data_IF_721154061330
#
_entry.id   IF_721154061330
#
_cell.length_a   1.000
_cell.length_b   1.000
_cell.length_c   1.000
_cell.angle_alpha   90.00
_cell.angle_beta   90.00
_cell.angle_gamma   90.00
#
_symmetry.space_group_name_H-M   'P 1'
#
loop_
_entity.id
_entity.type
_entity.pdbx_description
1 polymer ?
#
# COMPACT_ATOMS: atom_id res chain seq x y z
N UNK A 1 59.13 13.95 -20.33
CA UNK A 1 58.04 14.77 -20.61
C UNK A 1 56.59 13.54 -20.76
N UNK A 2 55.68 14.45 -19.63
CA UNK A 2 54.98 13.81 -18.91
C UNK A 2 53.65 14.57 -19.70
N UNK A 3 52.79 13.89 -20.48
CA UNK A 3 51.79 14.67 -20.84
C UNK A 3 50.76 14.86 -19.98
N UNK A 4 50.81 16.12 -19.63
CA UNK A 4 49.19 16.18 -18.96
C UNK A 4 48.28 16.49 -19.83
N UNK A 5 47.17 15.25 -19.62
CA UNK A 5 45.98 15.33 -20.48
C UNK A 5 45.11 16.38 -20.07
N UNK A 6 45.11 17.47 -21.04
CA UNK A 6 43.88 18.68 -20.45
C UNK A 6 42.88 18.06 -20.60
N UNK A 7 41.77 17.82 -19.41
CA UNK A 7 40.70 17.29 -19.54
C UNK A 7 39.82 18.93 -20.00
N UNK A 8 39.30 18.79 -21.22
CA UNK A 8 38.43 19.47 -21.60
C UNK A 8 37.36 20.20 -21.10
N UNK A 9 37.44 21.05 -20.12
CA UNK A 9 36.29 21.49 -18.85
C UNK A 9 34.99 21.90 -19.99
N UNK A 10 34.34 21.03 -20.64
CA UNK A 10 33.30 20.97 -20.97
C UNK A 10 32.40 21.88 -19.91
N UNK A 11 32.18 23.03 -20.19
CA UNK A 11 31.06 23.80 -19.52
C UNK A 11 29.22 23.16 -20.27
N UNK A 12 28.56 22.51 -18.86
CA UNK A 12 27.45 22.34 -19.21
C UNK A 12 26.24 23.29 -19.56
N UNK A 13 26.47 24.32 -18.56
CA UNK A 13 25.45 25.35 -18.39
C UNK A 13 25.74 26.70 -17.45
N UNK A 14 24.49 27.47 -17.03
CA UNK A 14 24.99 28.15 -15.89
C UNK A 14 23.80 27.21 -14.28
N UNK A 15 24.33 27.43 -13.44
CA UNK A 15 24.25 26.27 -12.40
C UNK A 15 22.90 26.68 -11.70
N UNK A 16 22.14 25.36 -11.75
CA UNK A 16 20.32 25.69 -11.01
C UNK A 16 20.57 26.32 -9.70
N UNK A 17 20.91 26.40 -9.01
CA UNK A 17 21.23 26.86 -7.48
C UNK A 17 21.43 28.11 -7.43
N UNK A 18 22.71 28.79 -8.06
CA UNK A 18 23.47 30.43 -8.23
C UNK A 18 22.86 30.76 -8.89
N UNK A 19 22.57 30.44 -10.03
CA UNK A 19 22.28 31.03 -11.85
C UNK A 19 23.52 31.68 -12.03
N UNK A 20 24.80 31.85 -11.45
CA UNK A 20 25.79 32.79 -11.72
C UNK A 20 27.12 32.01 -12.21
N UNK A 21 27.30 30.68 -11.73
CA UNK A 21 28.54 30.19 -11.87
C UNK A 21 28.45 28.96 -12.95
N UNK A 22 29.03 28.40 -13.62
CA UNK A 22 29.55 27.57 -14.76
C UNK A 22 29.07 26.20 -13.81
N UNK A 23 28.47 24.93 -14.62
CA UNK A 23 28.24 23.92 -14.45
C UNK A 23 29.71 22.94 -14.88
N UNK A 24 30.74 22.82 -14.50
CA UNK A 24 32.07 22.06 -14.75
C UNK A 24 31.65 20.14 -14.10
N UNK A 25 32.15 19.38 -15.26
CA UNK A 25 32.26 18.37 -15.23
C UNK A 25 34.10 18.05 -14.58
N UNK A 26 34.41 17.36 -13.88
CA UNK A 26 35.51 16.91 -12.81
C UNK A 26 35.55 15.36 -12.95
N UNK A 27 36.57 15.24 -12.51
CA UNK A 27 37.14 13.23 -12.53
C UNK A 27 35.87 12.86 -11.50
N UNK A 28 35.56 13.64 -10.97
CA UNK A 28 34.62 12.99 -9.18
C UNK A 28 33.13 13.51 -9.69
N UNK A 29 32.45 14.55 -9.81
CA UNK A 29 31.39 15.69 -9.54
C UNK A 29 31.45 16.18 -10.98
N UNK A 30 30.03 16.54 -10.78
CA UNK A 30 29.71 18.03 -11.86
C UNK A 30 29.18 19.17 -10.43
N UNK A 31 30.02 20.33 -10.62
CA UNK A 31 30.39 21.01 -9.80
C UNK A 31 29.84 22.07 -10.08
N UNK A 32 29.62 23.43 -9.59
CA UNK A 32 29.48 24.58 -9.74
C UNK A 32 31.03 25.66 -10.07
N UNK A 33 31.52 25.98 -10.60
CA UNK A 33 32.45 27.24 -10.57
C UNK A 33 32.88 27.83 -9.51
N UNK A 34 31.05 28.53 -9.05
CA UNK A 34 31.57 29.77 -7.95
C UNK A 34 31.64 28.55 -6.40
N UNK A 35 31.69 27.14 -6.78
CA UNK A 35 31.77 26.77 -5.51
C UNK A 35 33.36 26.04 -4.96
N UNK A 36 34.06 26.23 -6.30
CA UNK A 36 35.44 26.08 -6.77
C UNK A 36 36.16 27.30 -6.15
N UNK A 37 35.86 28.73 -6.97
CA UNK A 37 36.30 29.71 -6.95
C UNK A 37 34.69 30.84 -6.91
N UNK A 38 34.85 30.95 -5.33
CA UNK A 38 33.61 32.18 -4.78
C UNK A 38 34.22 33.07 -5.65
N UNK A 39 33.12 33.69 -6.04
CA UNK A 39 33.03 35.49 -6.37
C UNK A 39 32.06 35.86 -5.10
N UNK A 40 32.48 37.54 -4.64
CA UNK A 40 31.78 38.15 -4.02
C UNK A 40 31.57 37.35 -2.82
N UNK A 41 31.82 36.33 -1.81
CA UNK A 41 32.01 35.99 -0.39
C UNK A 41 30.97 35.13 -0.01
N UNK A 42 30.10 34.41 -1.03
CA UNK A 42 29.20 33.85 -1.24
C UNK A 42 29.71 32.61 -1.98
N UNK A 43 29.72 31.22 -1.34
CA UNK A 43 30.54 30.19 -2.23
C UNK A 43 28.78 29.37 -2.66
N UNK A 44 28.98 28.56 -3.81
CA UNK A 44 27.72 27.88 -4.28
C UNK A 44 28.24 26.78 -3.55
N UNK A 45 26.85 25.95 -3.78
CA UNK A 45 27.08 24.19 -2.69
C UNK A 45 26.75 23.05 -3.87
N UNK A 46 26.60 23.53 -5.21
CA UNK A 46 26.27 22.51 -5.87
C UNK A 46 27.27 21.77 -6.52
N UNK A 47 27.15 20.61 -6.34
CA UNK A 47 27.86 18.96 -6.22
C UNK A 47 27.37 17.89 -6.66
N UNK A 48 27.20 17.49 -7.83
CA UNK A 48 26.49 16.44 -8.00
C UNK A 48 27.71 14.78 -8.37
N UNK A 49 27.80 13.77 -7.54
CA UNK A 49 28.56 12.83 -7.72
C UNK A 49 28.61 12.22 -9.02
N UNK A 50 29.26 11.59 -9.72
CA UNK A 50 29.50 11.02 -11.27
C UNK A 50 28.95 9.58 -10.99
N UNK A 51 28.37 9.54 -9.47
CA UNK A 51 27.70 8.46 -9.13
C UNK A 51 26.69 8.77 -8.06
N UNK A 52 25.66 8.60 -8.24
CA UNK A 52 24.70 8.63 -6.88
C UNK A 52 23.60 8.04 -6.74
N UNK A 53 23.38 7.42 -5.69
CA UNK A 53 22.09 6.32 -6.02
C UNK A 53 22.02 5.23 -6.48
N UNK A 54 23.00 4.43 -7.11
CA UNK A 54 22.98 3.31 -7.98
C UNK A 54 22.99 4.01 -9.41
N UNK A 55 22.93 5.15 -9.78
CA UNK A 55 22.47 5.55 -11.04
C UNK A 55 24.01 6.43 -11.43
N UNK A 56 24.46 6.23 -12.51
CA UNK A 56 25.67 7.33 -12.89
C UNK A 56 25.41 8.52 -13.85
N UNK A 57 25.80 9.55 -13.11
CA UNK A 57 25.31 11.03 -13.56
C UNK A 57 25.80 11.31 -15.19
N UNK A 58 24.55 11.47 -16.04
CA UNK A 58 25.07 12.01 -17.29
C UNK A 58 25.30 13.39 -17.75
N UNK A 59 25.85 14.08 -18.89
CA UNK A 59 25.95 15.38 -19.02
C UNK A 59 24.26 15.91 -19.00
N UNK A 60 23.39 14.81 -20.02
CA UNK A 60 22.20 15.18 -20.28
C UNK A 60 21.20 15.41 -19.09
N UNK A 61 21.34 14.29 -18.26
CA UNK A 61 20.87 14.61 -16.52
C UNK A 61 20.99 16.16 -16.01
N UNK A 62 22.38 16.57 -16.43
CA UNK A 62 22.99 17.94 -15.73
C UNK A 62 22.12 18.92 -16.64
N UNK A 63 21.92 18.60 -17.28
CA UNK A 63 21.50 19.65 -18.85
C UNK A 63 19.95 19.89 -18.28
N UNK A 64 19.31 18.73 -18.13
CA UNK A 64 17.93 18.50 -17.66
C UNK A 64 17.67 19.43 -16.24
N UNK A 65 18.70 19.39 -15.40
CA UNK A 65 18.56 19.97 -13.79
C UNK A 65 18.90 21.22 -14.29
N UNK A 66 20.37 21.85 -14.92
CA UNK A 66 19.95 23.16 -15.48
C UNK A 66 18.57 23.89 -16.01
N UNK A 67 17.94 23.29 -16.77
CA UNK A 67 17.12 23.48 -17.65
C UNK A 67 15.35 23.58 -16.84
N UNK A 68 15.61 22.55 -16.18
CA UNK A 68 14.29 22.02 -15.93
C UNK A 68 14.01 22.26 -14.40
N UNK A 69 15.63 22.46 -13.65
CA UNK A 69 15.42 22.49 -12.12
C UNK A 69 15.37 20.65 -11.92
N UNK A 70 15.05 19.73 -12.44
CA UNK A 70 15.15 18.30 -12.25
C UNK A 70 14.83 17.38 -13.31
N UNK A 71 15.53 16.44 -13.10
CA UNK A 71 15.52 15.08 -14.07
C UNK A 71 14.25 14.12 -14.87
N UNK A 72 14.41 13.62 -15.33
CA UNK A 72 13.37 12.87 -15.44
C UNK A 72 13.15 11.58 -14.60
N UNK A 73 12.32 10.71 -14.32
CA UNK A 73 11.98 9.60 -13.56
C UNK A 73 12.86 8.71 -13.77
N UNK A 74 14.03 8.18 -13.12
CA UNK A 74 15.02 6.89 -13.55
C UNK A 74 14.66 5.62 -12.08
N UNK A 75 15.02 4.42 -12.64
CA UNK A 75 15.56 3.78 -11.22
C UNK A 75 16.71 4.10 -10.48
N UNK A 76 16.48 4.07 -9.38
CA UNK A 76 17.49 4.41 -8.27
C UNK A 76 17.65 3.15 -6.82
N UNK A 77 18.79 2.78 -6.46
CA UNK A 77 19.15 2.11 -5.32
C UNK A 77 18.96 3.13 -4.32
N UNK A 78 18.96 2.28 -3.27
CA UNK A 78 19.07 3.12 -1.75
C UNK A 78 20.48 1.87 -0.95
N UNK A 79 20.83 2.88 -0.15
CA UNK A 79 22.11 2.52 0.59
C UNK A 79 22.28 0.40 0.73
N UNK A 80 20.69 0.09 0.96
CA UNK A 80 20.84 -0.96 1.11
C UNK A 80 20.75 -1.83 -0.14
N UNK A 81 20.58 -1.30 -1.13
CA UNK A 81 20.45 -1.66 -2.25
C UNK A 81 19.25 -1.87 -3.14
N UNK A 82 18.10 -1.50 -2.30
CA UNK A 82 16.61 -1.62 -3.19
C UNK A 82 16.44 -0.57 -3.50
N UNK A 83 15.68 -1.02 -5.07
CA UNK A 83 15.44 -0.27 -6.40
C UNK A 83 14.22 0.63 -5.77
N UNK A 84 14.02 2.06 -6.24
CA UNK A 84 12.74 2.71 -6.02
C UNK A 84 13.06 3.45 -7.47
N UNK A 85 11.85 4.42 -7.34
CA UNK A 85 12.16 5.54 -8.77
C UNK A 85 12.21 6.95 -8.22
N UNK A 86 13.16 7.54 -8.03
CA UNK A 86 13.72 8.80 -8.08
C UNK A 86 13.76 9.45 -9.49
N UNK A 87 14.10 11.29 -9.18
CA UNK A 87 14.74 12.06 -9.95
C UNK A 87 15.76 12.89 -8.76
N UNK A 88 16.70 13.82 -9.49
CA UNK A 88 17.16 14.71 -9.20
C UNK A 88 16.59 15.80 -8.91
N UNK A 89 16.53 16.98 -8.13
CA UNK A 89 16.07 18.16 -8.24
C UNK A 89 16.87 18.78 -7.44
N UNK A 90 17.17 20.20 -8.14
CA UNK A 90 17.88 21.15 -7.56
C UNK A 90 17.21 22.23 -6.90
N UNK A 91 17.73 22.38 -5.82
CA UNK A 91 16.94 23.07 -4.54
C UNK A 91 18.17 24.49 -3.92
N UNK A 92 17.80 25.50 -3.65
CA UNK A 92 18.71 26.47 -2.88
C UNK A 92 19.73 26.04 -2.07
N UNK A 93 19.47 24.60 -1.47
CA UNK A 93 21.36 24.46 -0.83
C UNK A 93 21.61 23.10 -1.82
N UNK A 94 21.42 22.84 -2.82
CA UNK A 94 22.06 22.22 -3.93
C UNK A 94 21.01 21.16 -4.84
N UNK A 95 21.24 20.14 -4.52
CA UNK A 95 20.25 19.19 -4.79
C UNK A 95 19.58 18.12 -3.60
N UNK A 96 18.50 17.30 -3.90
CA UNK A 96 17.96 16.45 -3.69
C UNK A 96 17.28 15.23 -4.23
N UNK A 97 17.30 14.13 -3.56
CA UNK A 97 16.35 12.97 -4.40
C UNK A 97 15.06 13.18 -4.10
N UNK A 98 14.08 13.22 -5.21
CA UNK A 98 12.49 13.08 -5.14
C UNK A 98 12.24 11.97 -5.39
N UNK A 99 11.88 10.70 -4.09
CA UNK A 99 11.22 9.81 -4.75
C UNK A 99 10.17 9.66 -5.09
N UNK A 100 9.51 8.84 -6.00
CA UNK A 100 8.02 8.77 -6.58
C UNK A 100 6.90 8.06 -5.64
N UNK A 101 6.47 8.57 -5.13
CA UNK A 101 5.16 8.19 -4.14
C UNK A 101 4.43 7.53 -5.01
N UNK A 102 3.92 6.07 -4.99
CA UNK A 102 2.82 5.41 -5.82
C UNK A 102 1.64 5.61 -4.42
N UNK A 103 0.49 6.27 -4.96
CA UNK A 103 -0.51 6.21 -4.38
C UNK A 103 -1.18 4.80 -4.20
N UNK A 104 -1.85 4.65 -3.61
CA UNK A 104 -3.25 3.53 -3.85
C UNK A 104 -4.34 4.18 -3.78
N UNK A 105 -5.47 3.43 -4.36
CA UNK A 105 -6.88 4.20 -4.15
C UNK A 105 -7.86 3.95 -3.12
N UNK A 106 -7.45 4.44 -1.83
CA UNK A 106 -7.58 4.70 -0.39
C UNK A 106 -7.09 6.05 0.00
N UNK A 107 -8.01 6.46 0.94
CA UNK A 107 -7.44 7.39 2.00
C UNK A 107 -7.37 7.13 3.26
N UNK A 108 -6.26 7.95 4.62
CA UNK A 108 -6.01 7.39 5.43
C UNK A 108 -7.44 7.93 6.09
N UNK A 109 -7.85 7.19 7.24
CA UNK A 109 -8.84 7.31 7.84
C UNK A 109 -8.63 7.94 8.91
N UNK A 110 -7.83 8.21 9.93
CA UNK A 110 -7.62 9.39 10.91
C UNK A 110 -7.60 10.56 10.08
N UNK A 111 -6.56 11.15 8.85
CA UNK A 111 -6.96 12.33 8.96
C UNK A 111 -7.16 13.14 7.20
N UNK A 112 -7.71 11.62 6.62
CA UNK A 112 -7.78 12.16 5.32
C UNK A 112 -6.73 12.08 4.24
N UNK A 113 -6.01 12.21 4.23
CA UNK A 113 -4.58 12.55 3.31
C UNK A 113 -3.82 11.05 2.60
N UNK A 114 -3.50 10.90 1.52
CA UNK A 114 -3.66 9.77 0.63
C UNK A 114 -2.44 8.84 1.08
N UNK A 115 -2.70 7.64 1.13
CA UNK A 115 -2.07 6.09 1.26
C UNK A 115 -1.30 6.08 0.21
N UNK A 116 0.03 5.69 0.60
CA UNK A 116 1.53 5.32 -0.30
C UNK A 116 1.67 4.20 -0.04
N UNK A 117 2.18 3.71 -1.14
CA UNK A 117 3.40 2.55 -0.69
C UNK A 117 4.57 2.95 -0.15
N UNK A 118 4.85 2.01 0.56
CA UNK A 118 6.19 2.33 1.62
C UNK A 118 7.19 0.92 1.70
N UNK A 119 8.22 1.27 2.07
CA UNK A 119 9.09 -0.07 2.27
C UNK A 119 7.99 -1.72 3.50
N UNK A 120 7.58 -0.66 4.23
CA UNK A 120 6.80 -1.49 5.39
C UNK A 120 5.57 -1.95 5.15
N UNK A 121 4.68 -1.02 4.04
CA UNK A 121 3.12 -1.56 3.31
C UNK A 121 2.82 0.19 2.99
N UNK A 122 1.39 -0.04 3.67
CA UNK A 122 0.75 0.95 2.82
C UNK A 122 0.60 2.03 4.22
N UNK A 123 1.10 3.31 3.57
CA UNK A 123 1.66 4.65 4.78
C UNK A 123 0.89 5.92 4.40
N UNK A 124 0.36 6.49 5.59
CA UNK A 124 -0.10 7.95 5.22
C UNK A 124 1.19 8.72 4.63
N UNK A 125 0.60 9.86 4.00
CA UNK A 125 1.77 10.32 3.18
C UNK A 125 1.75 11.74 4.59
N UNK A 126 1.16 12.08 5.11
CA UNK A 126 1.84 12.68 6.26
C UNK A 126 1.99 11.96 7.28
N UNK A 127 2.58 10.99 7.48
CA UNK A 127 3.55 10.15 8.38
C UNK A 127 4.84 9.98 7.60
N UNK A 128 5.28 10.33 6.63
CA UNK A 128 6.09 9.91 5.90
C UNK A 128 6.70 11.28 5.79
N UNK A 129 6.32 12.50 6.06
CA UNK A 129 6.72 13.93 5.59
C UNK A 129 7.96 14.71 6.78
N UNK A 130 8.83 15.04 6.34
CA UNK A 130 9.94 16.06 7.32
C UNK A 130 9.42 16.27 8.78
N UNK A 131 7.76 16.25 9.18
CA UNK A 131 7.47 16.53 10.20
C UNK A 131 5.76 15.95 10.11
N UNK A 132 6.21 14.57 10.50
CA UNK A 132 5.09 13.67 11.00
C UNK A 132 4.28 14.02 11.42
N UNK A 133 2.82 14.23 11.02
CA UNK A 133 1.25 14.59 11.85
C UNK A 133 0.64 13.61 11.69
N UNK A 134 0.59 12.47 11.27
CA UNK A 134 0.23 10.99 11.13
C UNK A 134 0.99 9.59 11.38
N UNK A 135 0.22 9.13 11.71
CA UNK A 135 0.48 7.30 12.62
C UNK A 135 0.43 6.33 11.73
N UNK A 136 -0.43 6.75 10.97
CA UNK A 136 -1.18 5.71 10.21
C UNK A 136 -0.10 4.44 9.51
N UNK A 137 -0.62 3.23 9.26
CA UNK A 137 0.05 2.04 8.50
C UNK A 137 -0.36 1.13 8.65
N UNK A 138 -1.08 0.51 7.21
CA UNK A 138 -1.14 -0.93 6.91
C UNK A 138 0.12 -1.38 6.56
N UNK A 139 0.33 -2.39 7.31
CA UNK A 139 1.41 -3.51 7.30
C UNK A 139 1.67 -4.15 6.23
N UNK A 140 2.58 -4.46 5.59
CA UNK A 140 2.71 -5.30 4.46
C UNK A 140 2.77 -6.50 5.01
N UNK A 141 3.20 -7.18 5.53
CA UNK A 141 3.03 -8.73 6.67
C UNK A 141 2.77 -8.20 8.05
N UNK A 142 1.14 -9.54 7.91
CA UNK A 142 0.92 -9.76 9.74
C UNK A 142 0.68 -11.33 9.23
N UNK A 143 1.83 -11.66 10.69
CA UNK A 143 1.64 -13.26 10.73
C UNK A 143 2.05 -14.06 9.85
N UNK A 144 3.17 -13.59 9.34
CA UNK A 144 3.76 -14.23 8.15
C UNK A 144 2.85 -14.35 6.84
N UNK A 145 2.31 -13.52 6.42
CA UNK A 145 1.01 -13.43 5.33
C UNK A 145 1.37 -11.91 5.04
N UNK A 146 1.51 -11.80 3.79
CA UNK A 146 1.56 -10.92 2.95
C UNK A 146 0.44 -9.81 2.82
N UNK A 147 0.10 -8.13 2.67
CA UNK A 147 -0.88 -7.37 2.51
C UNK A 147 -0.92 -7.34 0.91
N UNK A 148 -1.83 -7.59 0.27
CA UNK A 148 -1.84 -6.90 -0.94
C UNK A 148 -2.16 -5.53 -0.93
N UNK A 149 -2.35 -4.60 -2.23
CA UNK A 149 -2.46 -3.61 -2.32
C UNK A 149 -4.17 -3.21 -1.99
N UNK A 150 -4.48 -4.20 -2.85
CA UNK A 150 -6.29 -4.84 -2.63
C UNK A 150 -7.13 -4.96 -1.36
N UNK A 151 -6.17 -6.19 -0.75
CA UNK A 151 -6.68 -6.46 0.61
C UNK A 151 -6.55 -4.97 1.33
N UNK A 152 -5.71 -4.17 1.29
CA UNK A 152 -5.40 -2.69 2.27
C UNK A 152 -6.67 -1.82 1.61
N UNK A 153 -6.76 -1.85 0.39
CA UNK A 153 -7.43 -0.77 0.23
C UNK A 153 -9.02 -1.23 0.53
N UNK A 154 -9.31 -2.26 0.57
CA UNK A 154 -10.59 -2.92 0.67
C UNK A 154 -11.02 -2.67 1.88
N UNK A 155 -9.81 -2.88 2.85
CA UNK A 155 -10.12 -2.45 4.18
C UNK A 155 -10.11 -1.05 4.37
N UNK A 156 -9.50 -0.32 4.05
CA UNK A 156 -9.47 1.27 3.99
C UNK A 156 -10.67 1.97 3.68
N UNK A 157 -11.08 1.12 2.73
CA UNK A 157 -12.76 1.53 1.90
C UNK A 157 -13.83 0.72 2.79
N UNK A 158 -13.63 0.57 4.09
CA UNK A 158 -14.81 -0.17 5.09
C UNK A 158 -15.31 -1.37 4.54
N UNK A 159 -14.48 -2.30 3.88
CA UNK A 159 -14.92 -3.68 3.29
C UNK A 159 -13.71 -4.38 3.06
N UNK A 160 -13.25 -4.86 4.31
CA UNK A 160 -11.92 -5.51 4.42
C UNK A 160 -12.81 -7.08 4.21
N UNK A 161 -11.65 -7.86 3.01
CA UNK A 161 -11.80 -9.35 2.73
C UNK A 161 -11.31 -10.08 3.72
N UNK A 162 -12.08 -11.42 3.74
CA UNK A 162 -11.53 -12.35 4.37
C UNK A 162 -10.77 -12.86 3.58
N UNK A 163 -9.15 -12.95 4.67
CA UNK A 163 -7.92 -13.63 4.16
C UNK A 163 -7.67 -14.57 4.78
N UNK A 164 -6.71 -15.52 4.19
CA UNK A 164 -6.85 -16.86 4.32
C UNK A 164 -4.96 -16.61 4.34
N UNK A 165 -4.16 -18.07 4.98
CA UNK A 165 -3.14 -18.43 4.81
C UNK A 165 -2.04 -16.79 5.78
N UNK A 166 -2.85 -16.77 7.16
CA UNK A 166 -2.13 -16.12 8.17
C UNK A 166 -1.34 -17.46 8.66
N UNK A 167 -0.65 -17.58 9.70
CA UNK A 167 0.64 -18.23 10.33
C UNK A 167 -0.01 -18.22 12.03
N UNK A 168 -0.12 -18.86 12.65
CA UNK A 168 0.00 -18.73 14.88
C UNK A 168 1.08 -19.16 14.48
N UNK A 169 2.40 -18.40 14.94
CA UNK A 169 3.76 -18.63 15.53
C UNK A 169 3.53 -19.89 16.91
N UNK A 170 2.89 -19.97 17.57
CA UNK A 170 2.56 -20.91 18.32
C UNK A 170 2.00 -22.23 18.05
N UNK A 171 1.19 -22.25 17.42
CA UNK A 171 0.19 -23.40 16.99
C UNK A 171 0.55 -24.12 15.82
N UNK A 172 1.45 -23.06 15.26
CA UNK A 172 1.95 -23.84 13.64
C UNK A 172 0.74 -24.20 12.90
N UNK A 173 -0.19 -23.62 12.97
CA UNK A 173 -1.39 -23.81 11.71
C UNK A 173 -1.55 -22.52 11.36
N UNK A 174 -2.68 -22.34 10.18
CA UNK A 174 -2.60 -21.42 9.15
C UNK A 174 -4.21 -20.94 9.88
N UNK A 175 -4.90 -20.15 9.93
CA UNK A 175 -6.07 -19.40 10.22
C UNK A 175 -6.16 -18.50 9.11
N UNK A 176 -7.98 -18.17 9.48
CA UNK A 176 -8.33 -16.76 8.57
C UNK A 176 -8.47 -16.02 9.23
N UNK A 177 -7.99 -14.85 8.78
CA UNK A 177 -8.92 -12.93 10.19
C UNK A 177 -9.06 -12.32 8.45
N UNK A 178 -9.94 -11.27 8.94
CA UNK A 178 -9.62 -9.81 8.38
C UNK A 178 -9.05 -8.63 8.68
N UNK A 179 -8.51 -7.88 8.20
CA UNK A 179 -7.77 -6.43 8.88
C UNK A 179 -9.46 -5.48 9.39
N UNK A 180 -8.89 -5.04 10.55
CA UNK A 180 -9.62 -4.34 11.41
C UNK A 180 -8.65 -3.42 12.20
N UNK A 181 -9.64 -1.76 12.50
CA UNK A 181 -8.87 -1.00 13.76
C UNK A 181 -8.76 -1.79 15.25
N UNK A 182 -7.63 -1.83 16.44
CA UNK A 182 -7.53 -2.23 17.30
C UNK A 182 -7.70 -0.57 18.04
N UNK A 183 -8.02 -0.99 19.51
CA UNK A 183 -8.11 0.31 20.14
C UNK A 183 -7.64 1.49 20.06
N UNK A 184 -6.05 0.82 19.96
CA UNK A 184 -4.70 2.01 19.88
C UNK A 184 -4.70 2.66 18.73
N UNK A 185 -5.91 1.84 17.39
CA UNK A 185 -5.87 2.94 16.41
C UNK A 185 -5.23 2.10 15.13
N UNK A 186 -4.15 0.46 15.83
CA UNK A 186 -3.48 0.41 15.17
C UNK A 186 -4.46 -0.56 13.96
N UNK A 187 -4.10 -1.13 12.83
CA UNK A 187 -4.59 -2.53 11.92
C UNK A 187 -3.83 -3.64 12.73
N UNK A 188 -5.00 -4.58 13.00
CA UNK A 188 -4.66 -5.70 13.41
C UNK A 188 -5.88 -7.03 12.49
N UNK A 189 -5.19 -7.90 13.42
CA UNK A 189 -5.93 -9.12 12.62
C UNK A 189 -7.50 -9.53 13.39
N UNK A 190 -8.93 -9.64 12.93
CA UNK A 190 -9.79 -10.24 14.01
C UNK A 190 -9.93 -10.86 13.25
N UNK A 191 -10.56 -12.82 13.91
CA UNK A 191 -11.40 -13.60 13.66
C UNK A 191 -13.03 -13.01 13.90
N UNK A 192 -13.52 -12.41 14.58
CA UNK A 192 -15.24 -12.03 15.39
C UNK A 192 -16.05 -11.38 13.99
N UNK A 193 -16.73 -11.81 13.68
CA UNK A 193 -17.38 -11.49 12.83
C UNK A 193 -19.14 -10.57 13.12
N UNK A 194 -19.84 -11.49 14.50
CA UNK A 194 -20.88 -11.36 15.36
C UNK A 194 -20.98 -12.29 16.04
N UNK A 195 -22.28 -12.50 16.06
CA UNK A 195 -23.36 -12.86 17.25
C UNK A 195 -23.82 -14.29 16.75
N UNK A 196 -23.23 -15.42 17.63
CA UNK A 196 -24.26 -16.68 16.92
C UNK A 196 -26.07 -16.90 16.84
N UNK A 197 -26.44 -16.91 15.96
CA UNK A 197 -28.04 -17.16 16.20
C UNK A 197 -28.81 -18.23 16.67
N UNK A 198 -28.04 -19.14 16.79
CA UNK A 198 -28.59 -20.11 17.25
C UNK A 198 -28.49 -20.39 19.37
N UNK A 199 -27.22 -19.89 19.46
CA UNK A 199 -26.39 -20.05 20.79
C UNK A 199 -25.70 -18.86 21.46
N UNK A 200 -26.36 -17.48 20.74
CA UNK A 200 -25.51 -16.43 21.39
C UNK A 200 -23.81 -16.77 21.63
N UNK A 201 -22.98 -17.78 21.03
CA UNK A 201 -21.75 -17.66 21.03
C UNK A 201 -21.04 -16.72 19.78
N UNK A 202 -19.73 -16.89 20.01
CA UNK A 202 -19.11 -15.22 18.65
C UNK A 202 -19.19 -16.22 17.71
N UNK A 203 -19.69 -15.66 16.40
CA UNK A 203 -19.40 -16.24 15.36
C UNK A 203 -17.55 -15.96 14.91
N UNK A 204 -16.84 -16.44 13.84
CA UNK A 204 -15.47 -16.86 13.97
C UNK A 204 -15.54 -16.87 12.54
N UNK A 205 -14.58 -16.25 12.03
CA UNK A 205 -13.94 -16.65 10.32
C UNK A 205 -13.00 -18.12 10.94
N UNK A 206 -13.35 -18.91 10.09
CA UNK A 206 -12.95 -20.55 9.80
C UNK A 206 -12.16 -20.15 8.52
N UNK A 207 -11.24 -21.79 7.82
CA UNK A 207 -10.72 -21.81 7.20
C UNK A 207 -12.01 -21.72 5.85
N UNK A 208 -12.25 -22.58 6.08
CA UNK A 208 -13.48 -23.17 5.14
C UNK A 208 -15.28 -22.72 5.45
N UNK A 209 -15.51 -22.13 6.59
CA UNK A 209 -16.65 -21.92 6.75
C UNK A 209 -16.49 -20.62 8.08
N UNK A 210 -17.47 -19.85 8.42
CA UNK A 210 -17.66 -18.51 9.50
C UNK A 210 -18.91 -19.90 10.36
N UNK A 211 -17.80 -19.99 11.53
CA UNK A 211 -18.39 -20.95 12.52
C UNK A 211 -18.40 -20.86 14.21
N UNK A 212 -19.39 -20.78 14.65
CA UNK A 212 -19.70 -20.70 15.42
C UNK A 212 -18.38 -21.05 17.40
N UNK A 213 -18.23 -20.68 17.71
CA UNK A 213 -17.41 -20.84 18.78
C UNK A 213 -17.34 -21.88 19.77
N UNK A 214 -19.03 -22.02 19.88
CA UNK A 214 -19.56 -23.03 20.63
C UNK A 214 -19.51 -24.31 19.79
N UNK A 215 -19.08 -24.68 18.40
CA UNK A 215 -18.83 -25.55 17.89
C UNK A 215 -18.78 -27.32 18.45
N UNK A 216 -17.14 -26.83 19.38
CA UNK A 216 -16.89 -28.17 20.06
C UNK A 216 -17.67 -28.27 21.25
N UNK A 217 -18.72 -27.77 21.62
CA UNK A 217 -19.60 -27.85 22.65
C UNK A 217 -21.57 -27.99 22.14
N UNK A 218 -21.50 -28.51 20.59
CA UNK A 218 -22.53 -28.88 20.33
C UNK A 218 -23.34 -27.45 19.47
N UNK A 219 -22.83 -26.73 19.46
CA UNK A 219 -23.36 -25.75 18.48
C UNK A 219 -23.11 -25.81 16.60
N UNK A 220 -23.83 -26.61 16.10
CA UNK A 220 -23.41 -26.61 14.50
C UNK A 220 -23.91 -25.15 13.65
N UNK A 221 -23.79 -24.32 13.75
CA UNK A 221 -24.31 -23.00 12.93
C UNK A 221 -23.13 -23.05 12.43
N UNK A 222 -23.17 -22.35 11.29
CA UNK A 222 -22.02 -22.72 10.30
C UNK A 222 -22.24 -21.61 8.68
N UNK A 223 -21.74 -20.79 8.63
CA UNK A 223 -22.14 -19.94 7.32
C UNK A 223 -20.66 -20.51 6.34
N UNK A 224 -21.03 -21.35 5.02
CA UNK A 224 -19.89 -21.52 4.13
C UNK A 224 -19.38 -19.96 4.01
N UNK A 225 -17.99 -20.51 3.49
CA UNK A 225 -17.40 -19.31 2.45
C UNK A 225 -17.86 -18.94 1.00
N UNK A 226 -18.63 -19.92 0.32
CA UNK A 226 -18.73 -20.33 -0.79
C UNK A 226 -20.12 -21.24 -0.57
N UNK A 227 -20.87 -20.01 -1.78
CA UNK A 227 -22.72 -20.66 -2.29
C UNK A 227 -22.58 -20.34 -3.85
N UNK A 228 -22.80 -21.78 -4.72
CA UNK A 228 -22.90 -21.25 -5.82
C UNK A 228 -22.31 -20.64 -6.63
N UNK A 229 -20.92 -20.88 -6.14
CA UNK A 229 -19.89 -19.97 -7.19
C UNK A 229 -19.38 -18.84 -6.48
N UNK A 230 -20.05 -18.15 -5.85
CA UNK A 230 -20.28 -16.95 -4.83
C UNK A 230 -19.28 -16.93 -3.94
N UNK A 231 -18.42 -16.10 -3.55
CA UNK A 231 -17.71 -16.10 -2.04
C UNK A 231 -18.13 -15.49 -1.05
N UNK A 232 -19.01 -15.60 -0.31
CA UNK A 232 -19.65 -14.82 0.90
C UNK A 232 -18.42 -13.62 1.52
N UNK A 233 -19.03 -12.52 1.32
CA UNK A 233 -18.00 -11.06 2.04
C UNK A 233 -18.47 -10.87 3.16
N UNK A 234 -17.81 -10.71 3.54
CA UNK A 234 -17.40 -10.46 5.34
C UNK A 234 -18.99 -9.18 5.84
N UNK A 235 -19.63 -8.09 5.09
CA UNK A 235 -20.83 -7.94 4.54
C UNK A 235 -21.99 -8.04 4.70
N UNK A 236 -21.81 -9.40 3.68
CA UNK A 236 -23.16 -10.57 3.56
C UNK A 236 -23.32 -11.01 4.35
N UNK A 237 -22.10 -12.08 5.67
CA UNK A 237 -21.98 -12.13 6.62
C UNK A 237 -22.98 -11.65 7.73
N UNK A 238 -22.59 -10.18 8.08
CA UNK A 238 -22.72 -9.34 8.90
C UNK A 238 -24.00 -9.13 8.62
N UNK A 239 -24.86 -9.07 7.60
CA UNK A 239 -26.35 -8.49 7.23
C UNK A 239 -26.62 -10.09 8.11
N UNK A 240 -26.31 -11.17 7.13
CA UNK A 240 -27.07 -12.17 7.66
C UNK A 240 -27.45 -12.71 9.27
N UNK A 241 -26.40 -11.93 9.96
CA UNK A 241 -26.33 -12.12 11.18
C UNK A 241 -26.95 -11.30 11.78
N UNK A 242 -27.02 -10.24 11.69
CA UNK A 242 -27.95 -9.20 12.12
C UNK A 242 -29.34 -9.14 11.61
N UNK A 243 -29.91 -9.32 10.53
CA UNK A 243 -31.28 -9.44 10.04
C UNK A 243 -32.15 -11.11 9.44
N UNK A 244 -30.98 -12.28 9.63
CA UNK A 244 -31.15 -13.36 9.47
C UNK A 244 -31.89 -13.90 7.90
N UNK A 245 -31.45 -12.95 6.75
CA UNK A 245 -31.18 -12.83 5.50
C UNK A 245 -30.55 -11.85 4.82
N UNK A 246 -29.81 -11.89 3.93
CA UNK A 246 -29.55 -10.54 3.19
C UNK A 246 -31.00 -9.58 1.93
N UNK A 247 -30.47 -8.42 1.77
CA UNK A 247 -31.43 -7.87 1.05
C UNK A 247 -30.75 -7.59 0.04
N UNK A 248 -29.63 -7.98 -0.36
CA UNK A 248 -29.12 -7.57 -1.56
C UNK A 248 -28.17 -8.99 -2.80
N UNK A 249 -29.40 -9.53 -3.59
CA UNK A 249 -29.06 -10.84 -4.37
C UNK A 249 -27.22 -10.84 -4.85
N UNK A 250 -27.08 -11.81 -5.03
CA UNK A 250 -26.05 -12.49 -5.63
C UNK A 250 -26.05 -13.12 -6.94
N UNK A 251 -25.23 -13.20 -8.11
CA UNK A 251 -25.63 -14.15 -8.98
C UNK A 251 -25.18 -15.85 -8.37
N UNK A 252 -25.27 -16.79 -8.60
CA UNK A 252 -25.16 -18.14 -8.40
C UNK A 252 -25.15 -18.79 -9.52
N UNK A 253 -24.48 -19.84 -9.62
CA UNK A 253 -24.90 -20.94 -10.65
C UNK A 253 -25.25 -22.16 -10.09
N UNK A 254 -26.34 -22.37 -11.25
CA UNK A 254 -27.09 -23.80 -10.82
C UNK A 254 -25.90 -24.74 -11.18
N UNK A 255 -26.63 -26.35 -11.35
CA UNK A 255 -26.10 -27.78 -11.72
C UNK A 255 -25.34 -27.76 -12.61
N UNK A 256 -26.21 -26.90 -13.83
CA UNK A 256 -26.53 -26.87 -15.09
C UNK A 256 -25.39 -25.51 -15.83
N UNK A 257 -24.94 -24.73 -14.97
CA UNK A 257 -23.98 -24.14 -14.92
C UNK A 257 -25.24 -22.37 -15.12
N UNK A 258 -26.05 -22.30 -15.00
CA UNK A 258 -27.03 -21.16 -15.40
C UNK A 258 -27.04 -20.19 -14.47
N UNK A 259 -26.78 -18.98 -14.91
CA UNK A 259 -27.21 -17.64 -13.53
C UNK A 259 -28.53 -17.52 -12.92
N UNK A 260 -28.34 -17.31 -12.10
CA UNK A 260 -29.68 -16.74 -10.90
C UNK A 260 -29.85 -16.24 -10.02
N UNK A 261 -30.33 -15.29 -9.73
CA UNK A 261 -29.83 -13.67 -8.06
C UNK A 261 -30.91 -14.61 -7.58
N UNK A 262 -29.65 -14.75 -6.42
CA UNK A 262 -30.34 -15.29 -4.79
C UNK A 262 -30.05 -14.40 -4.06
N UNK A 263 -30.51 -15.10 -2.62
CA UNK A 263 -30.12 -14.21 -1.28
C UNK A 263 -30.12 -15.67 -0.36
N UNK A 264 -29.56 -15.40 0.82
CA UNK A 264 -28.70 -16.53 1.66
C UNK A 264 -30.03 -15.57 3.02
N UNK A 265 -30.24 -16.99 3.58
CA UNK A 265 -31.42 -17.18 4.66
C UNK A 265 -31.20 -17.91 5.46
N UNK A 266 -31.38 -17.42 7.04
CA UNK A 266 -31.45 -18.40 8.04
C UNK A 266 -32.57 -19.03 8.21
N UNK A 267 -32.73 -20.37 8.22
CA UNK A 267 -33.79 -21.17 8.33
C UNK A 267 -34.51 -21.41 9.48
N UNK A 268 -35.50 -21.63 9.52
CA UNK A 268 -36.16 -22.50 11.11
C UNK A 268 -35.30 -23.75 12.35
N UNK A 269 -34.81 -23.94 11.64
CA UNK A 269 -33.46 -25.05 12.39
C UNK A 269 -32.23 -24.54 12.13
N UNK A 270 -31.65 -23.04 11.56
CA UNK A 270 -30.59 -22.40 11.83
C UNK A 270 -29.65 -22.85 10.53
N UNK A 271 -30.20 -23.46 10.06
CA UNK A 271 -29.91 -24.08 8.45
C UNK A 271 -29.24 -22.45 7.63
N UNK A 272 -28.46 -22.75 6.64
CA UNK A 272 -28.53 -21.56 5.84
C UNK A 272 -28.87 -22.04 4.13
N UNK A 273 -30.64 -21.00 3.96
CA UNK A 273 -31.01 -21.28 2.90
C UNK A 273 -30.54 -20.75 1.67
N UNK A 274 -30.13 -21.43 0.19
CA UNK A 274 -30.44 -20.61 -0.77
C UNK A 274 -31.59 -20.38 -1.26
N UNK A 275 -32.13 -19.35 -1.34
CA UNK A 275 -33.38 -18.62 -1.47
C UNK A 275 -33.49 -18.18 -3.09
N UNK A 276 -34.26 -18.13 -4.16
CA UNK A 276 -34.56 -17.21 -5.59
C UNK A 276 -34.81 -16.12 -4.45
N UNK A 277 -34.20 -14.59 -5.16
CA UNK A 277 -34.51 -13.46 -5.15
C UNK A 277 -35.96 -12.80 -5.92
N UNK A 278 -36.81 -12.61 -4.85
CA UNK A 278 -37.91 -12.03 -5.11
C UNK A 278 -38.17 -10.45 -5.25
N UNK A 279 -37.37 -10.01 -5.82
CA UNK A 279 -37.34 -8.46 -5.90
C UNK A 279 -38.84 -7.71 -5.38
N UNK A 280 -38.34 -6.56 -4.66
CA UNK A 280 -39.57 -6.25 -4.12
C UNK A 280 -40.58 -6.01 -5.61
N UNK A 281 -41.92 -6.33 -5.35
CA UNK A 281 -43.27 -6.28 -6.11
C UNK A 281 -43.88 -4.81 -6.08
N UNK A 282 -42.87 -4.09 -7.14
CA UNK A 282 -43.46 -2.75 -7.15
C UNK A 282 -44.76 -2.38 -7.88
#
# INVERSE_FOLDING_TARGET
MATETMMENIELGLCPVCGQGHIIKTNRDYVCANRLRPSDGHSCRFSIPLRSHGVDVTDDMVRELITNGKTDWMEMHNQDGFPYIGRFVADPKGYFVEAKMQAIDAVCPDCGGKIVKVRSGYACVNSISHNPTCKFIVPNYLCERFITQEEAEAFLRGEPDILDGFNNKNTKQSFSAYLTRGKDGKVELSSRIGVCPHCGGKMLVGLKAFNCSNFKNGCEFRIWKHYYGHKTTLHEVRELLEHGEMTTPFEGYNAHGNVHNVILRIGSKFEIQVVPYKGDKK
#
